data_IF_227005641012
#
_entry.id   IF_227005641012
#
_cell.length_a   1.000
_cell.length_b   1.000
_cell.length_c   1.000
_cell.angle_alpha   90.00
_cell.angle_beta   90.00
_cell.angle_gamma   90.00
#
_symmetry.space_group_name_H-M   'P 1'
#
loop_
_entity.id
_entity.type
_entity.pdbx_description
1 polymer ?
#
# COMPACT_ATOMS: atom_id res chain seq x y z
N UNK A 1 9.53 38.10 -14.50
CA UNK A 1 10.03 36.37 -15.08
C UNK A 1 9.05 35.77 -15.28
N UNK A 2 8.39 35.53 -16.10
CA UNK A 2 7.13 34.42 -16.07
C UNK A 2 7.57 33.30 -15.91
N UNK A 3 7.05 32.22 -14.82
CA UNK A 3 7.52 31.06 -14.47
C UNK A 3 6.53 30.35 -15.15
N UNK A 4 7.38 29.44 -16.22
CA UNK A 4 7.00 28.33 -16.85
C UNK A 4 6.07 27.04 -16.03
N UNK A 5 4.48 26.75 -16.47
CA UNK A 5 3.97 26.00 -15.09
C UNK A 5 4.67 24.53 -15.42
N UNK A 6 4.63 23.88 -14.01
CA UNK A 6 5.14 22.37 -13.67
C UNK A 6 4.68 21.69 -14.77
N UNK A 7 5.14 20.29 -15.78
CA UNK A 7 4.60 19.41 -15.98
C UNK A 7 4.39 18.34 -15.28
N UNK A 8 2.99 17.39 -15.39
CA UNK A 8 3.07 16.13 -14.53
C UNK A 8 4.11 15.57 -14.94
N UNK A 9 4.69 15.24 -16.13
CA UNK A 9 6.01 14.48 -16.42
C UNK A 9 7.41 15.22 -15.26
N UNK A 10 7.34 16.34 -15.45
CA UNK A 10 8.73 16.75 -14.58
C UNK A 10 7.84 16.63 -13.20
N UNK A 11 7.08 16.78 -12.75
CA UNK A 11 6.48 16.18 -11.61
C UNK A 11 7.13 14.65 -11.15
N UNK A 12 6.59 13.90 -11.75
CA UNK A 12 7.09 12.23 -11.39
C UNK A 12 8.20 12.23 -11.73
N UNK A 13 8.90 12.86 -12.82
CA UNK A 13 11.06 12.99 -12.12
C UNK A 13 11.33 13.14 -11.52
N UNK A 14 10.45 14.42 -10.30
CA UNK A 14 11.00 15.02 -9.17
C UNK A 14 10.85 13.94 -8.25
N UNK A 15 9.26 13.32 -8.28
CA UNK A 15 9.11 12.28 -7.40
C UNK A 15 9.80 10.79 -7.45
N UNK A 16 10.25 10.40 -8.35
CA UNK A 16 10.89 8.87 -9.06
C UNK A 16 12.30 9.54 -7.93
N UNK A 17 12.66 10.57 -7.61
CA UNK A 17 14.11 10.20 -6.81
C UNK A 17 13.86 10.33 -5.43
N UNK A 18 12.75 10.37 -4.75
CA UNK A 18 12.12 10.19 -3.63
C UNK A 18 12.32 8.73 -3.20
N UNK A 19 13.27 7.91 -3.07
CA UNK A 19 13.24 6.66 -2.96
C UNK A 19 12.12 6.37 -1.36
N UNK A 20 11.33 4.98 -2.00
CA UNK A 20 9.90 4.85 -1.18
C UNK A 20 10.31 3.48 -0.62
N UNK A 21 9.36 3.16 -0.02
CA UNK A 21 9.44 1.16 0.83
C UNK A 21 8.57 0.89 -0.25
N UNK A 22 7.90 0.14 -0.34
CA UNK A 22 7.00 -0.66 -0.47
C UNK A 22 6.06 -1.33 -0.54
N UNK A 23 4.85 -1.22 -0.57
CA UNK A 23 3.99 -2.23 0.38
C UNK A 23 2.90 -2.69 -0.56
N UNK A 24 2.21 -3.84 0.38
CA UNK A 24 0.91 -4.49 -0.13
C UNK A 24 -0.43 -3.63 0.71
N UNK A 25 -1.43 -3.16 -0.10
CA UNK A 25 -2.22 -2.94 0.98
C UNK A 25 -3.59 -3.55 0.42
N UNK A 26 -4.03 -4.28 1.37
CA UNK A 26 -5.46 -4.94 1.53
C UNK A 26 -6.36 -4.40 2.16
N UNK A 27 -8.10 -4.79 1.38
CA UNK A 27 -8.69 -4.92 2.18
C UNK A 27 -9.97 -6.22 1.98
N UNK A 28 -10.93 -6.30 2.69
CA UNK A 28 -12.14 -7.47 2.45
C UNK A 28 -13.03 -7.05 2.16
N UNK A 29 -13.99 -7.06 1.33
CA UNK A 29 -15.57 -6.96 1.01
C UNK A 29 -16.00 -8.38 0.75
N UNK A 30 -17.14 -8.39 1.81
CA UNK A 30 -18.03 -9.82 1.53
C UNK A 30 -16.67 -11.00 2.03
N UNK A 31 -16.66 -11.85 0.98
CA UNK A 31 -15.73 -12.98 1.20
C UNK A 31 -14.49 -12.91 0.13
N UNK A 32 -14.77 -11.58 -0.60
CA UNK A 32 -13.38 -10.89 -1.75
C UNK A 32 -12.39 -10.33 -0.85
N UNK A 33 -11.13 -10.64 -1.32
CA UNK A 33 -9.69 -9.76 -1.24
C UNK A 33 -9.51 -9.02 -1.76
N UNK A 34 -9.12 -7.46 -1.62
CA UNK A 34 -8.61 -6.90 -2.92
C UNK A 34 -7.44 -6.38 -2.24
N UNK A 35 -6.21 -6.45 -2.94
CA UNK A 35 -4.82 -6.34 -2.73
C UNK A 35 -4.35 -5.06 -3.75
N UNK A 36 -3.53 -3.98 -3.69
CA UNK A 36 -2.55 -2.91 -4.86
C UNK A 36 -1.19 -3.28 -3.87
N UNK A 37 -0.44 -3.02 -4.63
CA UNK A 37 0.73 -2.49 -4.64
C UNK A 37 0.66 -0.83 -4.22
N UNK A 38 1.23 -1.03 -3.14
CA UNK A 38 1.16 0.99 -3.15
C UNK A 38 2.35 1.53 -2.22
N UNK A 39 3.26 2.57 -2.78
CA UNK A 39 4.19 3.60 -2.11
C UNK A 39 3.78 4.67 -1.73
N UNK A 40 2.84 5.11 -1.85
CA UNK A 40 2.38 6.13 -0.90
C UNK A 40 1.92 5.92 -0.01
N UNK A 41 2.32 5.23 1.34
CA UNK A 41 2.25 5.48 2.15
C UNK A 41 2.93 6.20 3.34
N UNK A 42 1.85 6.84 4.41
CA UNK A 42 2.76 7.93 5.44
C UNK A 42 2.41 7.59 6.92
N UNK A 43 3.53 7.27 7.90
CA UNK A 43 3.05 7.28 9.11
C UNK A 43 2.54 9.07 9.57
N UNK A 44 1.30 9.22 9.88
CA UNK A 44 1.16 10.21 10.51
C UNK A 44 1.21 10.47 11.85
N UNK A 45 0.63 9.53 12.83
CA UNK A 45 0.99 10.48 14.14
C UNK A 45 1.22 9.06 14.78
N UNK A 46 1.68 9.02 16.10
CA UNK A 46 1.71 8.23 16.96
C UNK A 46 0.86 8.65 18.30
N UNK A 47 -0.11 9.71 18.64
CA UNK A 47 -0.92 9.56 19.73
C UNK A 47 -2.25 10.25 18.96
N UNK A 48 -3.24 10.28 18.63
CA UNK A 48 -3.32 8.55 18.12
C UNK A 48 -2.33 7.79 17.16
N UNK A 49 -2.26 6.36 17.07
CA UNK A 49 -1.33 6.08 16.03
C UNK A 49 -2.31 6.05 14.60
N UNK A 50 -1.37 6.72 13.93
CA UNK A 50 -2.28 7.12 12.43
C UNK A 50 -1.41 6.76 11.31
N UNK A 51 -1.97 6.05 10.18
CA UNK A 51 -1.51 5.98 9.13
C UNK A 51 -2.45 6.29 7.68
N UNK A 52 -1.80 6.95 6.75
CA UNK A 52 -2.30 7.25 5.85
C UNK A 52 -1.70 6.61 4.59
N UNK A 53 -2.35 5.80 3.18
CA UNK A 53 -2.53 5.29 2.45
C UNK A 53 -3.04 6.52 1.24
N UNK A 54 -2.38 6.58 0.04
CA UNK A 54 -2.63 7.86 -0.71
C UNK A 54 -2.99 6.63 -2.04
N UNK A 55 -4.00 6.41 -2.44
CA UNK A 55 -5.15 5.23 -3.17
C UNK A 55 -5.62 6.58 -4.48
N UNK A 56 -5.14 6.10 -5.74
CA UNK A 56 -5.65 6.48 -7.22
C UNK A 56 -7.24 6.12 -7.38
N UNK A 57 -7.79 7.17 -7.36
CA UNK A 57 -9.81 7.22 -7.32
C UNK A 57 -10.22 6.20 -8.50
N UNK A 58 -9.13 5.53 -9.49
CA UNK A 58 -9.67 4.67 -10.60
C UNK A 58 -9.40 3.19 -9.91
N UNK A 59 -8.37 3.07 -9.11
CA UNK A 59 -8.12 1.76 -8.71
C UNK A 59 -9.19 1.09 -7.96
N UNK A 60 -9.58 0.02 -7.91
CA UNK A 60 -10.29 -0.76 -7.38
C UNK A 60 -10.02 -1.36 -5.94
N UNK A 61 -9.51 -0.87 -5.57
CA UNK A 61 -8.46 -0.84 -4.31
C UNK A 61 -9.82 0.32 -3.24
N UNK A 62 -10.07 1.02 -4.44
CA UNK A 62 -9.95 2.26 -3.64
C UNK A 62 -11.59 2.23 -3.20
N UNK A 63 -12.85 2.08 -3.69
CA UNK A 63 -13.98 1.62 -3.84
C UNK A 63 -14.25 0.67 -2.84
N UNK A 64 -13.53 -0.22 -2.54
CA UNK A 64 -13.47 -1.51 -1.57
C UNK A 64 -13.38 -0.98 -0.59
N UNK A 65 -12.16 -0.34 0.06
CA UNK A 65 -11.22 0.32 1.07
C UNK A 65 -12.50 1.24 1.89
N UNK A 66 -13.25 1.56 0.66
CA UNK A 66 -14.25 3.28 1.65
C UNK A 66 -15.66 2.41 2.29
N UNK A 67 -15.63 1.34 1.06
CA UNK A 67 -16.74 0.39 1.65
C UNK A 67 -16.47 -0.59 3.02
N UNK A 68 -15.24 -1.49 3.13
CA UNK A 68 -14.85 -1.84 4.28
C UNK A 68 -14.64 -1.03 5.04
N UNK A 69 -14.30 -0.18 5.31
CA UNK A 69 -13.41 0.63 5.99
C UNK A 69 -12.55 -0.08 7.04
N UNK A 70 -12.11 -0.97 6.80
CA UNK A 70 -11.08 -1.70 7.18
C UNK A 70 -9.95 -1.99 6.39
N UNK A 71 -8.18 -2.32 7.15
CA UNK A 71 -7.39 -2.49 5.38
C UNK A 71 -6.58 -2.96 6.31
N UNK A 72 -5.36 -3.78 5.58
CA UNK A 72 -4.31 -4.11 5.78
C UNK A 72 -2.61 -3.25 5.13
N UNK A 73 -1.65 -3.48 5.95
CA UNK A 73 -0.51 -2.98 5.41
C UNK A 73 0.49 -4.14 5.27
N UNK A 74 1.00 -4.56 4.68
CA UNK A 74 2.07 -5.36 4.74
C UNK A 74 4.04 -4.44 3.69
N UNK A 75 4.54 -4.39 4.91
CA UNK A 75 5.88 -3.76 3.88
C UNK A 75 6.49 -5.14 3.80
N UNK A 76 6.73 -5.08 2.51
CA UNK A 76 7.56 -5.59 1.71
C UNK A 76 9.38 -5.89 1.99
N UNK A 77 9.59 -7.11 1.53
CA UNK A 77 11.02 -7.21 1.46
C UNK A 77 11.54 -7.57 0.02
N UNK A 78 12.64 -7.43 -0.04
CA UNK A 78 13.02 -7.51 -1.15
C UNK A 78 12.89 -8.58 -2.30
N UNK A 79 12.96 -9.64 -1.96
CA UNK A 79 12.63 -11.12 -2.19
C UNK A 79 10.91 -10.90 -2.67
N UNK A 80 10.13 -10.17 -2.22
CA UNK A 80 8.66 -9.95 -2.48
C UNK A 80 8.76 -9.20 -3.87
N UNK A 81 9.44 -8.78 -4.89
CA UNK A 81 9.48 -7.84 -5.81
C UNK A 81 8.66 -8.53 -6.99
N UNK A 82 8.59 -9.75 -7.40
CA UNK A 82 7.01 -10.84 -7.76
C UNK A 82 5.71 -10.35 -7.73
N UNK A 83 5.52 -10.59 -6.50
CA UNK A 83 4.06 -10.35 -5.78
C UNK A 83 4.23 -8.74 -5.76
N UNK A 84 5.36 -7.87 -5.58
CA UNK A 84 5.07 -6.21 -5.87
C UNK A 84 4.45 -5.86 -7.25
N UNK A 85 5.11 -6.47 -8.10
CA UNK A 85 4.96 -6.43 -10.20
C UNK A 85 3.46 -6.94 -10.26
N UNK A 86 3.19 -8.07 -9.42
CA UNK A 86 2.27 -8.87 -9.70
C UNK A 86 0.87 -7.78 -9.87
N UNK A 87 0.68 -7.10 -8.02
CA UNK A 87 -0.24 -6.49 -7.32
C UNK A 87 -0.33 -5.04 -8.08
N UNK A 88 0.70 -4.95 -8.82
CA UNK A 88 0.76 -3.36 -9.17
C UNK A 88 0.29 -3.28 -11.14
N UNK A 89 -0.24 -4.65 -10.91
CA UNK A 89 -0.41 -4.89 -12.37
C UNK A 89 -1.78 -4.52 -12.91
N UNK A 90 -2.09 -3.64 -13.91
CA UNK A 90 -3.75 -2.99 -14.46
C UNK A 90 -4.19 -4.39 -14.71
N UNK A 91 -5.25 -4.80 -14.57
CA UNK A 91 -5.83 -5.32 -15.31
C UNK A 91 -6.34 -7.08 -15.15
N UNK A 92 -5.48 -7.07 -13.90
CA UNK A 92 -5.39 -8.51 -13.45
C UNK A 92 -6.66 -9.39 -12.94
N UNK A 93 -7.00 -10.51 -13.00
CA UNK A 93 -8.21 -11.21 -12.27
C UNK A 93 -8.37 -10.79 -10.61
N UNK A 94 -9.53 -10.30 -10.32
CA UNK A 94 -9.63 -9.80 -9.02
C UNK A 94 -9.79 -10.96 -8.44
N UNK A 95 -10.59 -12.09 -8.91
CA UNK A 95 -10.49 -13.32 -8.35
C UNK A 95 -9.24 -14.15 -8.06
N UNK A 96 -9.16 -14.82 -7.05
CA UNK A 96 -7.87 -15.56 -6.40
C UNK A 96 -6.60 -14.77 -6.93
N UNK A 97 -6.40 -13.53 -6.66
CA UNK A 97 -5.14 -12.72 -7.30
C UNK A 97 -3.92 -12.91 -5.99
N UNK A 98 -4.48 -13.38 -4.60
CA UNK A 98 -3.94 -13.61 -4.00
C UNK A 98 -3.33 -15.25 -3.60
N UNK A 99 -4.28 -16.36 -4.57
CA UNK A 99 -3.74 -17.72 -4.56
C UNK A 99 -2.06 -18.11 -4.92
N UNK A 100 -1.30 -17.47 -5.21
CA UNK A 100 -0.22 -17.66 -4.94
C UNK A 100 0.82 -17.08 -3.69
N UNK A 101 0.18 -15.98 -2.97
CA UNK A 101 0.93 -15.39 -2.43
C UNK A 101 0.90 -15.93 -1.00
N UNK A 102 1.88 -16.21 0.11
CA UNK A 102 1.31 -16.66 1.13
C UNK A 102 0.72 -15.59 2.26
N UNK A 103 -0.38 -16.10 3.00
CA UNK A 103 -1.09 -14.94 3.28
C UNK A 103 -1.39 -15.51 4.96
N UNK A 104 -1.70 -14.64 5.60
CA UNK A 104 -2.35 -14.81 6.86
C UNK A 104 -3.48 -13.74 7.24
N UNK A 105 -4.42 -14.13 8.17
CA UNK A 105 -5.61 -13.11 8.35
C UNK A 105 -5.22 -12.46 9.95
N UNK A 106 -5.83 -11.06 9.48
CA UNK A 106 -5.24 -10.05 10.44
C UNK A 106 -6.63 -10.65 12.03
N UNK A 107 -5.58 -10.91 12.70
CA UNK A 107 -6.65 -10.74 14.10
C UNK A 107 -7.84 -9.28 14.44
N UNK A 108 -7.34 -8.19 13.90
CA UNK A 108 -8.54 -7.30 14.40
C UNK A 108 -9.13 -6.93 13.61
N UNK A 109 -8.68 -7.49 11.70
CA UNK A 109 -9.83 -6.69 10.46
C UNK A 109 -10.06 -8.05 9.92
N UNK A 110 -9.32 -9.29 10.30
CA UNK A 110 -9.99 -10.58 9.17
C UNK A 110 -9.46 -10.72 7.60
N UNK A 111 -8.50 -9.32 7.48
CA UNK A 111 -8.19 -8.76 5.85
C UNK A 111 -6.66 -9.40 5.73
N UNK A 112 -6.48 -10.00 4.74
CA UNK A 112 -5.03 -10.55 3.80
C UNK A 112 -4.15 -9.75 4.59
N UNK A 113 -2.78 -10.32 5.13
CA UNK A 113 -1.77 -9.85 5.55
C UNK A 113 -0.76 -10.91 4.69
N UNK A 114 0.51 -10.47 4.42
CA UNK A 114 1.44 -11.23 3.18
C UNK A 114 2.43 -11.90 4.45
N UNK A 115 2.57 -13.14 4.20
CA UNK A 115 3.20 -13.64 5.17
C UNK A 115 5.06 -13.36 5.63
N UNK A 116 5.15 -13.20 4.13
CA UNK A 116 6.67 -13.01 4.00
C UNK A 116 7.23 -11.22 4.51
N UNK A 117 6.03 -10.47 4.55
CA UNK A 117 6.18 -8.73 4.83
C UNK A 117 7.22 -8.59 6.18
N UNK A 118 8.09 -7.75 6.40
CA UNK A 118 8.65 -6.98 6.78
C UNK A 118 8.02 -7.14 8.41
N UNK A 119 6.98 -6.33 8.04
CA UNK A 119 6.04 -6.01 8.73
C UNK A 119 4.54 -6.13 8.61
N UNK A 120 3.62 -5.91 9.23
CA UNK A 120 1.83 -6.08 9.00
C UNK A 120 1.62 -4.84 9.88
N UNK A 121 0.56 -4.05 9.29
CA UNK A 121 -0.22 -3.32 10.32
C UNK A 121 -1.60 -3.79 9.85
N UNK A 122 -2.71 -3.61 10.63
CA UNK A 122 -4.08 -3.30 10.39
C UNK A 122 -4.49 -2.18 10.96
N UNK A 123 -5.93 -1.72 10.27
CA UNK A 123 -6.31 -0.05 10.29
C UNK A 123 -7.56 -0.08 10.06
N UNK A 124 -8.62 1.13 10.88
CA UNK A 124 -9.70 0.97 10.99
C UNK A 124 -9.16 2.84 9.91
N UNK A 125 -10.11 2.81 8.74
CA UNK A 125 -10.51 4.20 8.31
C UNK A 125 -11.03 4.98 9.54
N UNK A 126 -10.65 6.28 9.64
CA UNK A 126 -10.94 6.96 10.46
C UNK A 126 -11.61 8.61 10.02
N UNK A 127 -10.60 8.64 8.33
CA UNK A 127 -10.86 10.06 7.89
C UNK A 127 -10.62 9.69 6.30
N UNK A 128 -11.04 10.14 5.37
CA UNK A 128 -10.81 10.50 4.03
C UNK A 128 -11.27 11.89 3.36
N UNK A 129 -10.00 11.90 2.78
CA UNK A 129 -10.09 13.58 2.34
C UNK A 129 -9.51 13.18 0.77
N UNK A 130 -10.55 13.57 -0.56
CA UNK A 130 -10.02 13.96 -1.92
C UNK A 130 -9.14 14.32 -1.89
N UNK A 131 -8.19 14.70 -3.25
CA UNK A 131 -6.86 14.92 -2.81
C UNK A 131 -6.63 15.07 -4.57
N UNK A 132 -7.43 16.02 -5.49
CA UNK A 132 -7.02 15.84 -6.83
C UNK A 132 -7.16 14.08 -7.39
N UNK A 133 -6.88 12.97 -8.35
CA UNK A 133 -7.37 11.92 -8.91
C UNK A 133 -7.02 10.88 -7.39
N UNK A 134 -7.00 11.11 -6.28
CA UNK A 134 -6.50 10.52 -5.75
C UNK A 134 -7.68 10.39 -3.79
N UNK A 135 -7.67 9.85 -3.52
CA UNK A 135 -8.12 9.81 -2.04
C UNK A 135 -6.89 9.74 -1.23
N UNK A 136 -6.64 10.26 0.01
CA UNK A 136 -6.12 10.22 0.87
C UNK A 136 -6.79 9.20 2.23
N UNK A 137 -6.93 8.21 3.00
CA UNK A 137 -7.23 7.34 3.50
C UNK A 137 -6.33 7.25 4.74
N UNK A 138 -7.15 8.03 6.03
CA UNK A 138 -6.51 7.70 6.99
C UNK A 138 -6.80 6.68 7.87
N UNK A 139 -6.02 5.77 8.58
CA UNK A 139 -6.33 4.75 9.29
C UNK A 139 -6.30 5.19 10.63
N UNK A 140 -6.36 4.64 11.60
CA UNK A 140 -6.18 4.27 13.40
C UNK A 140 -5.78 2.95 13.25
N UNK A 141 -4.11 3.17 13.83
CA UNK A 141 -3.52 1.38 13.64
C UNK A 141 -4.56 0.58 14.94
N UNK A 142 -4.74 -0.74 14.45
CA UNK A 142 -5.39 -1.65 15.03
C UNK A 142 -4.41 -3.08 15.92
N UNK A 143 -3.78 -2.82 14.75
CA UNK A 143 -2.37 -4.37 15.42
C UNK A 143 -1.68 -3.92 14.34
N UNK A 144 -0.45 -4.46 14.71
CA UNK A 144 1.10 -4.37 14.00
C UNK A 144 2.20 -5.65 14.86
N UNK A 145 2.59 -6.27 13.49
CA UNK A 145 3.29 -7.48 13.39
C UNK A 145 4.43 -7.07 13.16
N UNK A 146 5.63 -7.29 14.08
CA UNK A 146 7.12 -7.11 13.45
C UNK A 146 7.72 -8.66 13.02
N UNK A 147 8.16 -8.56 11.67
CA UNK A 147 9.46 -10.39 11.35
C UNK A 147 10.05 -10.34 12.22
N UNK A 148 10.46 -11.60 12.84
CA UNK A 148 11.63 -11.50 13.69
C UNK A 148 13.10 -12.02 13.15
N UNK A 149 12.83 -11.94 11.64
CA UNK A 149 14.07 -11.95 10.64
C UNK A 149 13.93 -11.35 9.81
N UNK A 150 14.06 -9.45 9.54
CA UNK A 150 13.40 -9.08 8.37
C UNK A 150 14.75 -9.23 7.76
N UNK A 151 14.49 -9.38 6.24
CA UNK A 151 14.85 -9.18 5.20
C UNK A 151 15.40 -7.69 4.87
N UNK A 152 16.08 -7.58 3.54
CA UNK A 152 15.85 -6.33 3.22
C UNK A 152 15.09 -5.43 2.77
N UNK A 153 14.79 -4.24 2.74
CA UNK A 153 13.22 -3.44 2.45
C UNK A 153 13.08 -3.63 0.38
N UNK A 154 12.05 -4.14 -0.04
CA UNK A 154 11.93 -4.08 -1.02
C UNK A 154 11.84 -1.98 -1.58
N UNK A 155 12.46 -1.51 -2.19
CA UNK A 155 12.60 -0.24 -2.55
C UNK A 155 11.87 0.11 -4.02
N UNK A 156 11.10 1.25 -4.08
CA UNK A 156 10.97 2.06 -5.36
C UNK A 156 11.43 2.85 -5.72
N UNK A 157 12.38 3.13 -6.84
CA UNK A 157 12.89 4.61 -7.34
C UNK A 157 12.99 4.80 -8.56
N UNK A 158 13.06 5.67 -8.74
CA UNK A 158 13.18 6.17 -10.77
C UNK A 158 12.26 5.41 -11.38
N UNK A 159 10.91 5.13 -11.09
CA UNK A 159 9.81 4.25 -11.69
C UNK A 159 10.60 2.85 -11.82
N UNK A 160 11.50 2.28 -10.89
CA UNK A 160 11.50 0.77 -10.56
C UNK A 160 11.84 0.46 -9.16
N UNK A 161 11.65 -1.14 -9.58
CA UNK A 161 11.73 -1.60 -8.04
C UNK A 161 13.77 -1.95 -7.43
N UNK A 162 13.99 -1.62 -6.05
CA UNK A 162 15.40 -1.89 -5.82
C UNK A 162 15.33 -2.25 -4.57
N UNK A 163 16.58 -3.10 -3.99
CA UNK A 163 16.64 -3.29 -2.77
C UNK A 163 17.91 -2.29 -1.75
N UNK A 164 17.74 -2.44 -0.98
CA UNK A 164 19.21 -1.74 0.22
C UNK A 164 20.52 -3.10 -0.25
N UNK A 165 20.99 -2.60 -0.87
CA UNK A 165 22.20 -2.88 -1.14
C UNK A 165 23.55 -2.93 0.58
#
# INVERSE_FOLDING_TARGET
>A
MTLTPPTSDAFRQAMGRFATGVTVVTTLTGAVDHAMTANGVLSVSLDPMLLLVSVEQEARWHDAVLEAGRWGVSILAADDRATALWLATRGRPLHDQLARVPVTRGPATGVALLGNALATIECQTVNTVPAGDHTLVVGEVLSVEIADHPGDALLFYRGGFAALT
#
